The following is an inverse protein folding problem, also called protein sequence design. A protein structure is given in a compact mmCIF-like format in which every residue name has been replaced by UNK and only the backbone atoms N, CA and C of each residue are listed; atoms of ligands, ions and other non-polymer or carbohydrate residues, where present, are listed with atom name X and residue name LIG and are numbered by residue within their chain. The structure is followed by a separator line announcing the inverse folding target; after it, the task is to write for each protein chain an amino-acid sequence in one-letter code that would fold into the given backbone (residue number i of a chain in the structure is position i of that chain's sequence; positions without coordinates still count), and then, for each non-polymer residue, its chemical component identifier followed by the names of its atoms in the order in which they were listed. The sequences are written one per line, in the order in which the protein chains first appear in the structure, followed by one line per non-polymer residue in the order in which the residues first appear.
data_IF_598420722719
#
_entry.id   IF_598420722719
#
_cell.length_a   1.000
_cell.length_b   1.000
_cell.length_c   1.000
_cell.angle_alpha   90.00
_cell.angle_beta   90.00
_cell.angle_gamma   90.00
#
_symmetry.space_group_name_H-M   'P 1'
#
loop_
_entity.id
_entity.type
_entity.pdbx_description
1 polymer ?
#
# COMPACT_ATOMS: atom_id res chain seq x y z
N UNK A 1 -12.24 -2.81 -6.93
CA UNK A 1 -11.14 -3.01 -7.52
C UNK A 1 -10.65 -4.40 -7.70
N UNK A 2 -9.69 -4.90 -8.81
CA UNK A 2 -8.86 -5.71 -9.76
C UNK A 2 -7.54 -5.83 -9.38
N UNK A 3 -7.00 -4.52 -9.22
CA UNK A 3 -5.66 -4.63 -8.57
C UNK A 3 -5.28 -3.36 -7.53
N UNK A 4 -4.18 -3.30 -6.73
CA UNK A 4 -4.58 -1.94 -6.06
C UNK A 4 -4.25 -0.94 -6.48
N UNK A 5 -3.87 -0.82 -7.83
CA UNK A 5 -3.66 0.67 -8.17
C UNK A 5 -4.89 1.25 -8.78
N UNK A 6 -6.05 0.03 -8.96
CA UNK A 6 -7.45 0.87 -9.15
C UNK A 6 -8.09 1.57 -7.89
N UNK A 7 -7.36 1.73 -6.91
CA UNK A 7 -7.32 2.45 -5.64
C UNK A 7 -6.66 3.78 -5.64
N UNK A 8 -6.25 4.48 -6.67
CA UNK A 8 -5.47 5.47 -7.23
C UNK A 8 -3.72 5.15 -6.96
N UNK A 9 -3.13 6.15 -6.79
CA UNK A 9 -2.15 6.48 -6.69
C UNK A 9 -1.34 5.85 -4.90
N UNK A 10 -0.26 5.26 -4.90
CA UNK A 10 0.42 5.54 -3.49
C UNK A 10 -0.27 6.05 -2.55
N UNK A 11 0.23 7.36 -3.35
CA UNK A 11 -0.28 8.53 -2.55
C UNK A 11 -1.59 8.79 -1.70
N UNK A 12 -2.54 8.56 -2.83
CA UNK A 12 -3.89 8.83 -2.71
C UNK A 12 -4.78 7.54 -2.47
N UNK A 13 -3.90 6.19 -2.35
CA UNK A 13 -4.47 4.77 -1.29
C UNK A 13 -4.01 4.59 0.17
N UNK A 14 -2.97 5.87 0.36
CA UNK A 14 -2.30 6.11 1.45
C UNK A 14 -3.22 6.43 2.50
N UNK A 15 -4.27 7.35 2.64
CA UNK A 15 -5.15 7.69 3.26
C UNK A 15 -6.39 6.42 4.19
N UNK A 16 -6.40 5.68 3.17
CA UNK A 16 -7.19 4.18 3.38
C UNK A 16 -6.32 3.36 4.51
N UNK A 17 -4.76 3.31 4.36
CA UNK A 17 -4.21 2.46 4.95
C UNK A 17 -3.61 3.13 6.68
N UNK A 18 -3.31 4.43 6.10
CA UNK A 18 -2.47 5.38 7.14
C UNK A 18 -3.07 6.35 8.09
N UNK A 19 -3.35 6.22 9.27
CA UNK A 19 -3.90 6.96 10.33
C UNK A 19 -3.77 8.23 10.00
N UNK A 20 -4.79 9.52 10.14
CA UNK A 20 -4.38 10.48 9.96
C UNK A 20 -3.48 11.13 11.48
N UNK A 21 -2.44 11.98 10.75
CA UNK A 21 -1.20 12.33 11.35
C UNK A 21 -0.52 12.00 11.87
N UNK A 22 0.10 10.42 11.52
CA UNK A 22 0.67 9.56 10.96
C UNK A 22 1.97 10.13 10.14
N UNK A 23 3.54 10.10 11.18
CA UNK A 23 4.47 10.36 10.15
C UNK A 23 4.87 9.45 9.30
N UNK A 24 4.76 9.99 7.53
CA UNK A 24 5.45 9.00 6.85
C UNK A 24 6.58 8.53 6.56
N UNK A 25 7.11 7.34 6.88
CA UNK A 25 8.68 7.27 6.62
C UNK A 25 8.77 6.84 5.24
N UNK A 26 8.36 5.89 4.72
CA UNK A 26 8.57 5.22 3.10
C UNK A 26 7.37 4.94 2.73
N UNK A 27 7.33 5.48 1.26
CA UNK A 27 6.50 4.60 0.59
C UNK A 27 6.58 4.00 -0.77
N UNK A 28 6.31 3.10 -1.26
CA UNK A 28 6.61 2.72 -2.65
C UNK A 28 5.90 1.66 -3.15
N UNK A 29 6.05 1.27 -4.25
CA UNK A 29 4.94 0.46 -4.94
C UNK A 29 5.88 -0.72 -5.92
N UNK A 30 6.11 -1.95 -5.67
CA UNK A 30 6.59 -2.96 -5.53
C UNK A 30 5.46 -3.73 -6.71
N UNK A 31 6.13 -4.08 -8.36
CA UNK A 31 5.40 -4.80 -9.14
C UNK A 31 6.01 -6.36 -9.77
N UNK A 32 4.99 -7.54 -9.12
CA UNK A 32 5.79 -8.66 -9.33
C UNK A 32 5.47 -8.97 -10.69
N UNK A 33 6.55 -9.12 -11.41
CA UNK A 33 6.37 -9.43 -13.04
C UNK A 33 5.93 -10.43 -13.10
N UNK A 34 6.88 -11.79 -13.19
CA UNK A 34 7.21 -13.28 -12.38
C UNK A 34 6.11 -13.87 -12.27
N UNK A 35 4.97 -13.33 -11.61
CA UNK A 35 3.77 -14.26 -11.52
C UNK A 35 2.74 -14.11 -12.57
N UNK A 36 1.96 -15.79 -13.06
CA UNK A 36 0.69 -15.26 -13.82
C UNK A 36 -0.22 -14.71 -13.94
N UNK A 37 -0.07 -14.00 -12.73
CA UNK A 37 -1.26 -12.84 -13.10
C UNK A 37 0.05 -11.52 -12.38
N UNK A 38 0.03 -10.50 -12.83
CA UNK A 38 0.85 -9.31 -12.70
C UNK A 38 0.29 -8.43 -11.16
N UNK A 39 1.16 -8.54 -9.63
CA UNK A 39 0.47 -8.06 -9.14
C UNK A 39 1.50 -6.86 -8.79
N UNK A 40 0.29 -5.72 -8.05
CA UNK A 40 0.84 -4.53 -7.29
C UNK A 40 0.90 -4.25 -6.11
N UNK A 41 1.88 -4.32 -5.29
CA UNK A 41 1.39 -3.80 -4.16
C UNK A 41 1.54 -2.62 -3.73
N UNK A 42 1.58 -2.09 -2.77
CA UNK A 42 1.86 -0.77 -1.76
C UNK A 42 2.61 -1.06 -0.63
N UNK A 43 3.30 -0.20 -0.31
CA UNK A 43 4.27 -0.67 0.97
C UNK A 43 4.43 0.46 1.48
N UNK A 44 4.11 0.43 3.13
CA UNK A 44 4.06 1.86 3.85
C UNK A 44 4.68 1.52 5.05
N UNK A 45 5.63 2.54 5.42
CA UNK A 45 6.33 2.67 6.85
C UNK A 45 5.92 4.25 7.59
N UNK A 46 5.38 3.78 8.22
CA UNK A 46 4.71 4.95 9.34
C UNK A 46 4.73 5.11 10.60
N UNK A 47 4.43 5.66 11.34
CA UNK A 47 4.11 6.49 12.82
C UNK A 47 2.61 5.51 13.09
N UNK A 48 2.32 4.55 14.09
CA UNK A 48 1.10 5.03 14.67
C UNK A 48 1.02 4.09 15.78
N UNK A 49 0.66 5.41 16.68
CA UNK A 49 0.47 5.25 18.33
C UNK A 49 1.69 4.69 18.94
N UNK A 50 2.69 5.78 18.76
CA UNK A 50 4.13 5.90 19.23
C UNK A 50 5.35 4.41 19.01
N UNK A 51 4.53 3.44 17.66
CA UNK A 51 5.13 2.64 16.85
C UNK A 51 5.51 3.27 15.73
N UNK A 52 6.74 2.58 15.18
CA UNK A 52 7.17 2.23 13.91
C UNK A 52 6.16 0.88 12.98
N UNK A 53 5.29 1.56 11.68
CA UNK A 53 4.34 0.00 11.15
C UNK A 53 4.86 0.08 10.18
N UNK A 54 5.55 -1.33 9.85
CA UNK A 54 5.34 -1.37 8.17
C UNK A 54 4.35 -2.24 7.66
N UNK A 55 3.82 -1.62 6.60
CA UNK A 55 2.48 -2.49 5.88
C UNK A 55 2.19 -2.49 4.24
N UNK A 56 2.14 -3.44 4.12
CA UNK A 56 2.15 -4.33 2.63
C UNK A 56 0.37 -4.28 2.33
N UNK A 57 0.07 -3.75 1.54
CA UNK A 57 -1.38 -4.08 0.58
C UNK A 57 -1.44 -4.24 -0.39
N UNK A 58 -2.06 -5.40 -0.79
CA UNK A 58 -2.08 -5.83 -2.17
C UNK A 58 -4.04 -5.58 -2.58
N UNK A 59 -4.52 -5.60 -3.67
CA UNK A 59 -5.72 -6.45 -4.22
C UNK A 59 -6.27 -7.62 -4.72
N UNK A 60 -6.42 -8.54 -4.79
CA UNK A 60 -6.12 -9.69 -5.65
C UNK A 60 -8.02 -10.13 -5.55
N UNK A 61 -8.80 -9.89 -6.56
CA UNK A 61 -10.27 -10.59 -7.42
C UNK A 61 -11.03 -9.97 -6.99
N UNK A 62 -10.72 -8.98 -5.81
CA UNK A 62 -11.59 -7.63 -5.84
C UNK A 62 -11.61 -7.69 -3.95
N UNK A 63 -10.95 -8.29 -3.08
CA UNK A 63 -10.21 -8.51 -2.32
C UNK A 63 -8.92 -8.16 -1.66
#
# INVERSE_FOLDING_TARGET
AQDISDLGSLRDAASLFIPGGATLYAARTIKLKKSDIPRTYYFYEFSAQDRHVALEAAVSQGK
#
